data_IF_342970616033
#
_entry.id   IF_342970616033
#
_cell.length_a   1.000
_cell.length_b   1.000
_cell.length_c   1.000
_cell.angle_alpha   90.00
_cell.angle_beta   90.00
_cell.angle_gamma   90.00
#
_symmetry.space_group_name_H-M   'P 1'
#
loop_
_entity.id
_entity.type
_entity.pdbx_description
1 polymer ?
#
# COMPACT_ATOMS: atom_id res chain seq x y z
N UNK A 1 10.45 -18.96 -11.00
CA UNK A 1 9.71 -18.09 -11.12
C UNK A 1 10.40 -17.41 -9.89
N UNK A 2 10.28 -15.61 -10.28
CA UNK A 2 10.25 -14.89 -8.93
C UNK A 2 10.02 -15.52 -7.31
N UNK A 3 11.05 -15.25 -6.34
CA UNK A 3 10.91 -15.64 -5.07
C UNK A 3 10.40 -14.36 -4.48
N UNK A 4 9.26 -14.13 -3.10
CA UNK A 4 9.24 -13.25 -2.51
C UNK A 4 10.08 -12.18 -2.03
N UNK A 5 11.05 -12.77 -1.66
CA UNK A 5 12.19 -11.81 -1.52
C UNK A 5 12.99 -11.23 -2.86
N UNK A 6 12.94 -11.75 -3.96
CA UNK A 6 13.46 -10.98 -5.04
C UNK A 6 12.54 -10.10 -5.71
N UNK A 7 11.14 -10.45 -5.62
CA UNK A 7 9.96 -9.82 -5.73
C UNK A 7 10.29 -7.96 -4.20
N UNK A 8 10.05 -8.63 -3.60
CA UNK A 8 10.52 -7.43 -2.16
C UNK A 8 11.89 -6.51 -2.35
N UNK A 9 13.12 -6.85 -2.73
CA UNK A 9 14.26 -6.45 -3.63
C UNK A 9 13.64 -5.69 -4.70
N UNK A 10 12.74 -5.76 -5.43
CA UNK A 10 12.61 -5.04 -6.54
C UNK A 10 11.98 -4.34 -6.27
N UNK A 11 10.56 -4.30 -5.38
CA UNK A 11 9.96 -3.32 -5.36
C UNK A 11 10.78 -1.57 -4.21
N UNK A 12 11.78 -2.45 -3.29
CA UNK A 12 12.66 -1.30 -2.53
C UNK A 12 13.63 -0.89 -3.69
N UNK A 13 14.38 -1.03 -4.60
CA UNK A 13 14.61 -0.84 -5.84
C UNK A 13 14.14 0.30 -6.34
N UNK A 14 12.62 0.50 -6.51
CA UNK A 14 11.99 2.01 -7.14
C UNK A 14 11.71 2.53 -5.59
N UNK A 15 11.06 2.07 -4.70
CA UNK A 15 10.55 2.72 -3.42
C UNK A 15 11.74 2.33 -1.75
N UNK A 16 12.58 2.61 -1.84
CA UNK A 16 13.61 2.33 -0.26
C UNK A 16 12.86 2.36 0.59
N UNK A 17 13.22 1.24 1.57
CA UNK A 17 12.91 0.97 2.93
C UNK A 17 13.13 2.41 3.75
N UNK A 18 14.19 3.07 3.45
CA UNK A 18 14.83 3.80 3.94
C UNK A 18 14.48 5.19 3.59
N UNK A 19 13.39 5.49 2.95
CA UNK A 19 12.50 6.18 2.81
C UNK A 19 11.20 6.21 3.28
N UNK A 20 11.29 5.29 4.60
CA UNK A 20 9.74 5.06 5.04
C UNK A 20 9.74 5.96 6.48
N UNK A 21 8.74 6.47 7.07
CA UNK A 21 8.69 7.13 7.90
C UNK A 21 9.02 5.94 9.36
N UNK A 22 9.52 7.24 10.52
CA UNK A 22 10.27 6.10 11.35
C UNK A 22 9.85 5.38 12.21
N UNK A 23 8.33 4.99 11.99
CA UNK A 23 7.07 4.48 12.65
C UNK A 23 6.71 3.67 11.69
N UNK A 24 7.04 3.36 10.50
CA UNK A 24 6.25 2.73 9.78
C UNK A 24 6.17 1.20 9.95
N UNK A 25 5.70 0.42 9.08
CA UNK A 25 6.20 -1.21 8.68
C UNK A 25 5.90 -1.36 8.11
N UNK A 26 7.20 -1.61 6.68
CA UNK A 26 7.26 -1.71 5.27
C UNK A 26 7.92 -2.97 5.33
N UNK A 27 7.68 -3.78 4.40
CA UNK A 27 8.13 -4.62 4.02
C UNK A 27 7.65 -6.22 3.79
N UNK A 28 8.55 -7.23 4.04
CA UNK A 28 7.79 -8.26 3.85
C UNK A 28 7.14 -8.88 5.73
N UNK A 29 5.98 -8.85 5.66
CA UNK A 29 5.42 -8.88 6.95
C UNK A 29 4.86 -9.98 7.24
N UNK A 30 4.36 -11.15 6.38
CA UNK A 30 4.10 -12.44 6.47
C UNK A 30 4.52 -13.36 5.32
N UNK A 31 4.62 -14.56 5.61
CA UNK A 31 5.12 -15.45 4.92
C UNK A 31 6.63 -16.30 4.73
N UNK A 32 6.67 -16.88 4.33
CA UNK A 32 8.25 -17.54 3.66
C UNK A 32 8.73 -16.62 2.18
N UNK A 33 10.15 -15.87 2.84
CA UNK A 33 10.92 -14.90 1.73
C UNK A 33 11.31 -15.81 0.28
N UNK A 34 11.55 -17.14 0.28
CA UNK A 34 11.63 -18.19 -0.63
C UNK A 34 10.70 -18.58 -1.61
N UNK A 35 9.50 -18.18 -0.86
CA UNK A 35 8.15 -18.93 -1.75
C UNK A 35 8.16 -18.20 -3.33
N UNK A 36 8.15 -19.49 -3.98
CA UNK A 36 7.95 -18.60 -5.30
C UNK A 36 6.57 -18.22 -5.78
N UNK A 37 6.61 -17.02 -6.55
CA UNK A 37 5.26 -16.28 -6.85
C UNK A 37 4.99 -16.42 -7.96
N UNK A 38 3.55 -16.94 -8.47
CA UNK A 38 3.07 -16.70 -9.83
C UNK A 38 2.06 -15.78 -10.11
N UNK A 39 1.28 -15.23 -9.03
CA UNK A 39 0.99 -14.52 -9.00
C UNK A 39 0.82 -13.33 -7.94
N UNK A 40 0.43 -12.47 -8.22
CA UNK A 40 0.87 -11.70 -7.13
C UNK A 40 -1.14 -10.79 -7.38
N UNK A 41 -1.40 -10.65 -5.66
CA UNK A 41 -2.53 -9.37 -5.55
C UNK A 41 -2.41 -8.32 -4.85
N UNK A 42 -2.60 -7.18 -5.57
CA UNK A 42 -2.61 -5.72 -5.08
C UNK A 42 -4.15 -4.97 -4.50
N UNK A 43 -3.45 -4.61 -3.40
CA UNK A 43 -4.36 -3.99 -2.96
C UNK A 43 -4.36 -3.02 -1.94
N UNK A 44 -5.20 -1.93 -1.43
CA UNK A 44 -5.01 -0.76 -0.48
C UNK A 44 -4.91 -1.27 0.90
N UNK A 45 -5.73 -2.33 1.53
CA UNK A 45 -5.36 -3.24 2.65
C UNK A 45 -5.48 -4.33 2.42
N UNK A 46 -4.95 -5.51 3.13
CA UNK A 46 -5.00 -6.79 3.69
C UNK A 46 -6.60 -7.16 4.61
N UNK A 47 -7.33 -6.66 4.16
CA UNK A 47 -8.61 -7.49 5.21
C UNK A 47 -9.22 -9.01 4.68
N UNK A 48 -10.09 -9.48 5.59
CA UNK A 48 -10.59 -10.96 5.14
C UNK A 48 -11.19 -11.03 4.18
N UNK A 49 -11.89 -10.27 3.20
CA UNK A 49 -12.44 -10.44 2.10
C UNK A 49 -10.99 -10.45 1.25
N UNK A 50 -10.16 -9.35 0.97
CA UNK A 50 -9.18 -9.29 0.28
C UNK A 50 -8.50 -11.20 0.58
N UNK A 51 -7.88 -11.18 1.44
CA UNK A 51 -7.26 -12.37 1.49
C UNK A 51 -8.16 -13.70 1.07
N UNK A 52 -9.62 -13.80 1.37
CA UNK A 52 -10.23 -14.66 0.04
C UNK A 52 -10.47 -14.72 -1.16
N UNK A 53 -10.24 -13.30 -1.42
CA UNK A 53 -9.98 -13.07 -3.18
C UNK A 53 -8.49 -13.64 -3.62
N UNK A 54 -7.41 -13.10 -2.53
CA UNK A 54 -6.18 -14.12 -2.94
C UNK A 54 -6.30 -15.49 -2.69
N UNK A 55 -7.00 -16.59 -2.45
CA UNK A 55 -7.30 -17.55 -2.03
C UNK A 55 -7.98 -17.90 -3.32
N UNK A 56 -9.25 -17.47 -3.31
CA UNK A 56 -10.02 -17.99 -4.96
C UNK A 56 -9.25 -17.48 -6.20
N UNK A 57 -8.22 -17.00 -6.39
CA UNK A 57 -7.57 -16.40 -7.52
C UNK A 57 -6.20 -17.01 -7.23
N UNK A 58 -6.14 -17.94 -6.63
CA UNK A 58 -4.32 -18.56 -6.21
C UNK A 58 -2.99 -17.33 -6.15
N UNK A 59 -3.64 -16.76 -5.34
CA UNK A 59 -2.39 -15.88 -5.40
C UNK A 59 -1.61 -16.38 -4.11
N UNK A 60 0.18 -16.55 -4.31
CA UNK A 60 1.02 -16.34 -3.10
C UNK A 60 1.47 -15.06 -2.59
N UNK A 61 1.20 -13.95 -3.34
CA UNK A 61 1.26 -12.92 -2.62
C UNK A 61 0.41 -11.53 -2.69
N UNK A 62 0.33 -10.70 -1.49
CA UNK A 62 -0.31 -9.83 -1.38
C UNK A 62 0.56 -9.09 -1.05
N UNK A 63 0.40 -7.72 -2.52
CA UNK A 63 1.19 -6.99 -2.33
C UNK A 63 0.53 -5.77 -1.88
N UNK A 64 0.58 -4.89 -0.41
CA UNK A 64 -0.41 -3.74 -0.23
C UNK A 64 0.50 -2.22 0.10
N UNK A 65 -0.80 -1.46 0.51
CA UNK A 65 -0.51 0.20 0.66
C UNK A 65 -0.40 -0.18 2.24
N UNK A 66 -1.15 -0.38 2.74
CA UNK A 66 -1.50 -0.79 4.26
C UNK A 66 -0.83 -1.45 4.81
N UNK A 67 -0.16 -1.57 6.24
CA UNK A 67 0.73 -2.37 6.58
C UNK A 67 -0.68 -3.56 7.10
N UNK A 68 -0.33 -4.60 7.18
CA UNK A 68 -1.52 -5.78 8.03
C UNK A 68 -1.14 -5.50 9.46
N UNK A 69 -0.13 -5.39 10.51
CA UNK A 69 -0.38 -5.39 11.70
C UNK A 69 1.33 -4.33 12.06
N UNK A 70 1.09 -4.20 13.16
CA UNK A 70 2.11 -3.87 13.96
C UNK A 70 2.86 -2.20 13.39
N UNK A 71 1.47 -1.53 13.32
CA UNK A 71 1.99 -0.21 12.81
C UNK A 71 1.67 0.63 14.90
N UNK A 72 2.30 1.87 14.82
CA UNK A 72 2.86 2.66 16.37
C UNK A 72 1.72 2.99 16.83
N UNK A 73 0.87 3.78 16.12
CA UNK A 73 -0.68 4.05 16.31
C UNK A 73 -1.68 3.31 17.13
N UNK A 74 -1.11 2.07 17.47
CA UNK A 74 -1.72 0.68 17.45
C UNK A 74 -1.04 0.12 18.49
N UNK A 75 0.03 0.77 19.34
CA UNK A 75 0.57 0.25 20.12
C UNK A 75 -0.01 -0.52 21.64
N UNK A 76 -0.89 0.26 22.40
CA UNK A 76 -1.57 0.07 23.12
C UNK A 76 -2.93 -1.21 22.58
N UNK A 77 -3.08 -1.81 21.56
CA UNK A 77 -3.91 -2.63 21.18
C UNK A 77 -2.71 -3.89 21.27
N UNK A 78 -3.54 -5.50 21.85
CA UNK A 78 -2.24 -6.03 22.00
C UNK A 78 -2.69 -7.21 20.56
N UNK A 79 -1.65 -7.37 20.27
CA UNK A 79 -1.22 -8.14 18.99
C UNK A 79 -1.18 -9.15 19.10
N UNK A 80 -1.96 -10.26 18.87
CA UNK A 80 -2.38 -11.87 18.82
C UNK A 80 -2.61 -12.57 17.08
N UNK A 81 -2.12 -13.90 17.30
CA UNK A 81 -2.40 -14.65 16.31
C UNK A 81 -3.98 -15.32 16.27
N UNK A 82 -4.46 -15.25 17.36
CA UNK A 82 -6.05 -15.72 17.83
C UNK A 82 -6.70 -15.67 16.73
N UNK A 83 -7.63 -16.48 16.15
CA UNK A 83 -8.31 -16.46 14.76
C UNK A 83 -10.08 -16.09 15.31
N UNK A 84 -10.31 -15.50 16.16
CA UNK A 84 -11.44 -15.12 16.84
C UNK A 84 -11.34 -13.44 17.38
N UNK A 85 -10.24 -13.18 16.70
CA UNK A 85 -9.86 -11.64 16.45
C UNK A 85 -9.66 -11.19 15.51
N UNK A 86 -10.08 -9.89 14.79
CA UNK A 86 -9.71 -9.38 13.20
C UNK A 86 -8.38 -9.88 12.83
N UNK A 87 -7.57 -9.10 13.37
CA UNK A 87 -5.99 -9.27 12.75
C UNK A 87 -5.39 -10.36 13.09
N UNK A 88 -6.04 -11.46 14.20
CA UNK A 88 -5.67 -12.72 14.31
C UNK A 88 -6.24 -13.51 13.20
N UNK A 89 -7.04 -13.47 12.72
CA UNK A 89 -8.15 -14.08 11.66
C UNK A 89 -7.14 -14.33 10.31
N UNK A 90 -7.04 -12.72 10.10
CA UNK A 90 -6.12 -12.41 8.77
C UNK A 90 -4.90 -13.19 8.65
N UNK A 91 -4.15 -13.04 9.78
CA UNK A 91 -2.67 -13.53 9.88
C UNK A 91 -2.95 -14.88 9.48
N UNK A 92 -3.49 -15.70 10.89
CA UNK A 92 -4.01 -17.25 10.86
C UNK A 92 -4.33 -17.57 8.96
N UNK A 93 -5.47 -17.29 9.01
CA UNK A 93 -5.35 -17.61 7.35
C UNK A 93 -4.58 -16.84 6.27
N UNK A 94 -3.98 -16.33 6.32
CA UNK A 94 -2.49 -15.98 5.20
C UNK A 94 -1.60 -17.31 5.63
N UNK A 95 -1.25 -17.43 6.38
CA UNK A 95 -0.20 -18.73 6.81
C UNK A 95 -1.06 -19.52 6.58
N UNK A 96 -1.96 -20.19 7.03
CA UNK A 96 -2.71 -21.40 6.51
C UNK A 96 -3.01 -21.81 5.15
N UNK A 97 -2.44 -20.57 4.48
CA UNK A 97 -2.87 -20.78 2.78
C UNK A 97 -1.93 -20.44 1.72
N UNK A 98 -0.30 -20.51 2.60
CA UNK A 98 0.67 -19.77 1.83
C UNK A 98 0.81 -18.75 1.45
N UNK A 99 0.08 -18.09 1.66
CA UNK A 99 -0.12 -16.26 1.38
C UNK A 99 0.63 -15.45 2.40
N UNK A 100 1.94 -15.30 1.01
CA UNK A 100 2.89 -14.22 1.76
C UNK A 100 2.36 -12.62 1.19
N UNK A 101 2.50 -11.34 2.30
CA UNK A 101 2.49 -10.36 2.28
C UNK A 101 3.14 -9.34 2.48
N UNK A 102 3.34 -8.45 1.42
CA UNK A 102 4.64 -7.45 1.79
C UNK A 102 3.96 -5.80 1.63
N UNK A 103 4.13 -5.07 2.60
CA UNK A 103 3.68 -3.65 2.67
C UNK A 103 4.48 -2.30 1.64
N UNK A 104 4.12 -1.90 1.26
CA UNK A 104 4.50 -0.66 0.40
C UNK A 104 4.15 0.46 0.80
N UNK A 105 4.10 1.41 2.06
CA UNK A 105 3.10 2.22 2.86
C UNK A 105 3.91 3.93 2.31
N UNK A 106 4.46 4.76 3.41
CA UNK A 106 4.93 5.85 3.52
C UNK A 106 6.27 5.87 2.53
N UNK A 107 6.98 5.04 2.46
CA UNK A 107 7.81 4.51 1.13
C UNK A 107 7.48 4.77 0.00
N UNK A 108 6.25 4.00 -0.38
CA UNK A 108 5.94 4.47 -2.16
C UNK A 108 5.39 5.53 -1.93
N UNK A 109 4.42 6.47 -0.79
CA UNK A 109 4.35 7.63 -1.05
C UNK A 109 5.37 8.65 -1.11
N UNK A 110 6.42 8.56 -0.29
CA UNK A 110 7.95 9.47 -0.70
C UNK A 110 8.50 9.08 -2.10
N UNK A 111 8.28 7.82 -3.09
CA UNK A 111 9.24 7.52 -3.68
C UNK A 111 8.87 8.62 -5.53
N UNK A 112 9.65 8.50 -6.35
CA UNK A 112 9.28 9.08 -7.45
C UNK A 112 8.60 7.98 -8.21
N UNK A 113 7.66 8.84 -8.51
CA UNK A 113 6.52 8.00 -9.36
C UNK A 113 5.79 7.21 -8.63
N UNK A 114 5.69 7.52 -7.61
CA UNK A 114 4.69 6.77 -6.42
C UNK A 114 3.56 7.36 -5.98
N UNK A 115 2.93 6.78 -5.16
CA UNK A 115 1.27 6.96 -5.06
C UNK A 115 1.11 8.37 -5.33
N UNK A 116 1.73 9.61 -4.42
CA UNK A 116 1.35 11.16 -5.05
C UNK A 116 1.92 11.73 -5.84
N UNK A 117 2.91 10.79 -6.54
CA UNK A 117 3.31 11.20 -8.28
C UNK A 117 1.73 10.79 -9.03
N UNK A 118 1.51 9.76 -8.71
CA UNK A 118 0.34 9.29 -10.11
C UNK A 118 -0.70 10.24 -9.23
N UNK A 119 -1.65 10.24 -7.65
CA UNK A 119 -2.25 10.66 -8.57
C UNK A 119 -2.61 12.49 -8.50
N UNK A 120 -1.27 12.94 -8.13
CA UNK A 120 -0.96 14.66 -9.28
C UNK A 120 -1.13 14.30 -10.77
N UNK A 121 -0.37 13.53 -11.03
CA UNK A 121 -0.81 13.55 -12.17
C UNK A 121 -2.12 12.73 -12.93
N UNK A 122 -2.97 11.98 -12.05
CA UNK A 122 -4.75 11.82 -12.38
C UNK A 122 -5.60 13.44 -11.72
N UNK A 123 -5.15 14.14 -11.23
CA UNK A 123 -5.37 15.38 -11.17
C UNK A 123 -4.92 16.36 -11.94
N UNK A 124 -4.06 15.98 -12.63
CA UNK A 124 -4.25 16.79 -14.00
C UNK A 124 -3.06 18.12 -13.32
N UNK A 125 -2.40 18.16 -11.99
CA UNK A 125 -1.24 19.09 -11.90
C UNK A 125 -0.14 19.31 -12.53
N UNK A 126 -0.09 20.45 -13.24
CA UNK A 126 1.40 20.81 -13.62
C UNK A 126 2.20 21.64 -12.60
N UNK A 127 3.64 21.73 -12.90
CA UNK A 127 4.69 22.62 -11.89
C UNK A 127 4.43 21.47 -10.20
N UNK A 128 4.64 19.98 -10.46
CA UNK A 128 4.53 19.90 -9.50
C UNK A 128 5.72 19.42 -8.67
N UNK A 129 5.87 19.60 -7.42
CA UNK A 129 6.94 19.80 -6.76
C UNK A 129 6.38 18.83 -5.28
N UNK A 130 7.85 18.61 -4.53
CA UNK A 130 7.55 18.46 -3.26
C UNK A 130 6.82 19.37 -2.08
N UNK A 131 5.25 18.61 -1.49
CA UNK A 131 4.90 19.23 -0.72
C UNK A 131 5.64 19.94 0.96
N UNK A 132 6.31 19.11 1.25
CA UNK A 132 7.36 19.09 2.88
C UNK A 132 8.83 18.37 2.27
N UNK A 133 9.95 18.53 3.28
CA UNK A 133 11.13 17.56 3.28
C UNK A 133 10.82 16.38 3.56
N UNK A 134 9.93 15.70 4.39
CA UNK A 134 9.21 14.10 4.43
C UNK A 134 9.14 13.77 3.16
N UNK A 135 8.91 14.39 1.66
CA UNK A 135 8.31 13.98 0.60
C UNK A 135 7.52 13.34 0.30
N UNK A 136 6.40 13.11 1.11
CA UNK A 136 5.18 13.16 1.45
C UNK A 136 4.14 14.34 1.09
N UNK A 137 3.04 13.88 -0.34
CA UNK A 137 2.50 14.89 -1.08
C UNK A 137 3.24 15.68 -1.81
N UNK A 138 2.27 16.24 -2.73
CA UNK A 138 2.38 16.90 -3.82
C UNK A 138 1.69 18.57 -3.64
N UNK A 139 2.76 19.16 -4.20
CA UNK A 139 2.03 20.53 -4.73
C UNK A 139 1.85 21.07 -6.42
N UNK A 140 1.15 21.18 -6.72
CA UNK A 140 1.23 21.74 -8.20
C UNK A 140 0.14 22.94 -8.54
N UNK A 141 -0.16 23.37 -10.05
CA UNK A 141 -0.61 24.33 -10.33
C UNK A 141 -1.83 23.71 -11.28
N UNK A 142 -3.44 24.22 -11.45
CA UNK A 142 -4.03 23.28 -12.42
C UNK A 142 -3.99 24.33 -14.17
N UNK A 143 -4.20 23.68 -14.80
CA UNK A 143 -3.77 23.98 -16.05
C UNK A 143 -5.09 25.31 -16.44
N UNK A 144 -5.97 25.49 -15.81
CA UNK A 144 -7.04 26.60 -16.05
C UNK A 144 -7.22 26.89 -14.45
N UNK A 145 -8.20 27.95 -13.87
CA UNK A 145 -8.62 28.66 -12.62
C UNK A 145 -9.81 27.67 -12.55
N UNK A 146 -10.74 27.48 -11.28
CA UNK A 146 -11.68 26.40 -11.19
C UNK A 146 -11.79 26.97 -10.00
N UNK A 147 -13.37 27.06 -9.93
CA UNK A 147 -14.25 27.34 -8.48
C UNK A 147 -13.91 25.87 -7.95
N UNK A 148 -13.69 26.42 -5.97
CA UNK A 148 -13.82 24.87 -5.47
C UNK A 148 -14.59 23.74 -5.69
N UNK A 149 -15.90 24.40 -5.92
CA UNK A 149 -17.00 23.13 -6.23
C UNK A 149 -16.53 22.47 -7.56
N UNK A 150 -16.77 23.25 -8.11
CA UNK A 150 -16.20 22.23 -9.75
C UNK A 150 -14.79 21.26 -9.92
N UNK A 151 -13.79 21.88 -8.97
CA UNK A 151 -12.76 20.83 -9.00
C UNK A 151 -12.95 20.12 -8.08
N UNK A 152 -13.98 20.16 -6.90
CA UNK A 152 -14.43 18.48 -5.86
C UNK A 152 -15.07 18.15 -6.73
N UNK A 153 -16.17 18.07 -8.09
CA UNK A 153 -16.77 17.47 -8.71
C UNK A 153 -15.81 16.85 -9.96
N UNK A 154 -14.49 17.58 -10.31
CA UNK A 154 -13.56 17.13 -11.15
C UNK A 154 -12.81 15.71 -10.24
N UNK A 155 -12.34 15.79 -9.10
CA UNK A 155 -11.71 15.05 -7.79
C UNK A 155 -12.62 13.66 -7.69
N UNK A 156 -13.38 13.66 -7.46
CA UNK A 156 -15.50 12.70 -6.88
C UNK A 156 -14.81 12.00 -9.01
N UNK A 157 -14.97 12.62 -9.58
CA UNK A 157 -15.26 12.11 -11.13
C UNK A 157 -13.76 11.41 -11.33
N UNK A 158 -12.71 12.10 -11.18
CA UNK A 158 -11.77 11.47 -11.66
C UNK A 158 -11.13 10.15 -10.50
N UNK A 159 -11.31 9.96 -9.20
CA UNK A 159 -10.70 9.25 -8.65
C UNK A 159 -11.99 8.26 -8.41
N UNK A 160 -13.01 8.30 -9.06
CA UNK A 160 -14.51 7.66 -9.06
C UNK A 160 -14.85 7.32 -7.30
N UNK A 161 -14.85 8.29 -6.66
CA UNK A 161 -14.90 8.08 -4.95
C UNK A 161 -16.23 8.83 -5.06
N UNK A 162 -17.15 7.78 -4.13
CA UNK A 162 -18.36 8.62 -3.45
C UNK A 162 -17.93 9.88 -2.75
N UNK A 163 -18.87 10.76 -3.02
CA UNK A 163 -19.08 12.58 -2.29
C UNK A 163 -19.82 12.10 -1.56
#
# INVERSE_FOLDING_TARGET
MATVHEIEQRLFSWAPRESAMDWDNVGHLVGDPEQEVERILVALDITERVVQEAIDCGAQLIVSHHPVMNVRWHEREMQTLRPDTRLGGVLTTLVKNDISAICMHTNLDAADGGVNDCLAKKLGLNDVFLLNDEKIGRIGTLSCEKGLEEFLRDVIKLLGCGG
#
